data_IF_681447070332
#
_entry.id   IF_681447070332
#
_cell.length_a   1.000
_cell.length_b   1.000
_cell.length_c   1.000
_cell.angle_alpha   90.00
_cell.angle_beta   90.00
_cell.angle_gamma   90.00
#
_symmetry.space_group_name_H-M   'P 1'
#
loop_
_entity.id
_entity.type
_entity.pdbx_description
1 polymer ?
#
# COMPACT_ATOMS: atom_id res chain seq x y z
N UNK A 1 26.21 -18.20 -38.05
CA UNK A 1 25.12 -17.83 -36.49
C UNK A 1 25.93 -18.95 -35.46
N UNK A 2 26.51 -18.32 -34.51
CA UNK A 2 26.67 -18.15 -33.24
C UNK A 2 25.64 -17.05 -32.31
N UNK A 3 25.12 -17.87 -31.47
CA UNK A 3 23.96 -17.70 -30.50
C UNK A 3 24.13 -15.94 -29.90
N UNK A 4 22.51 -15.61 -29.78
CA UNK A 4 22.27 -14.37 -29.36
C UNK A 4 22.25 -14.80 -27.63
N UNK A 5 23.70 -13.51 -27.59
CA UNK A 5 23.10 -13.76 -26.19
C UNK A 5 22.28 -12.21 -25.23
N UNK A 6 20.98 -12.45 -25.18
CA UNK A 6 20.18 -11.50 -24.21
C UNK A 6 20.95 -11.06 -23.12
N UNK A 7 21.38 -10.10 -23.75
CA UNK A 7 22.43 -8.86 -22.14
C UNK A 7 21.38 -8.11 -22.09
N UNK A 8 21.42 -7.30 -20.55
CA UNK A 8 20.17 -6.54 -20.05
C UNK A 8 20.50 -5.26 -20.65
N UNK A 9 19.57 -4.65 -21.97
CA UNK A 9 19.40 -3.72 -22.54
C UNK A 9 19.18 -2.86 -22.16
N UNK A 10 18.33 -2.63 -20.97
CA UNK A 10 17.85 -1.48 -19.77
C UNK A 10 19.09 -0.98 -19.64
N UNK A 11 19.77 -1.82 -18.83
CA UNK A 11 21.57 -1.44 -18.18
C UNK A 11 22.51 -1.40 -19.20
N UNK A 12 22.89 -1.35 -20.57
CA UNK A 12 24.08 -1.84 -21.01
C UNK A 12 23.58 -0.71 -22.04
N UNK A 13 22.46 0.10 -22.85
CA UNK A 13 22.24 0.40 -23.40
C UNK A 13 22.63 1.89 -23.56
N UNK A 14 22.77 2.41 -21.87
CA UNK A 14 23.03 3.75 -21.79
C UNK A 14 24.57 4.41 -21.58
N UNK A 15 25.37 2.74 -21.55
CA UNK A 15 26.94 3.15 -21.33
C UNK A 15 27.77 2.55 -22.45
N UNK A 16 27.33 2.43 -23.67
CA UNK A 16 27.90 1.88 -24.73
C UNK A 16 27.75 3.15 -25.95
N UNK A 17 28.02 4.50 -25.77
CA UNK A 17 28.33 5.79 -26.84
C UNK A 17 29.78 6.45 -26.47
N UNK A 18 30.57 6.09 -27.53
CA UNK A 18 31.99 6.64 -27.31
C UNK A 18 31.91 8.02 -28.42
N UNK A 19 31.85 8.87 -27.72
CA UNK A 19 32.03 10.45 -28.25
C UNK A 19 33.69 10.84 -29.29
N UNK A 20 34.48 9.76 -29.15
CA UNK A 20 35.80 9.78 -29.85
C UNK A 20 35.85 9.97 -31.05
N UNK A 21 34.96 10.33 -31.87
CA UNK A 21 34.66 11.21 -33.00
C UNK A 21 34.53 11.92 -33.56
N UNK A 22 34.44 13.60 -33.10
CA UNK A 22 34.26 14.88 -33.82
C UNK A 22 35.55 15.39 -32.91
N UNK A 23 36.80 15.94 -34.21
CA UNK A 23 37.91 17.10 -33.50
C UNK A 23 36.99 18.12 -33.87
N UNK A 24 37.73 19.03 -33.11
CA UNK A 24 37.96 20.67 -32.99
C UNK A 24 36.84 21.50 -32.35
N UNK A 25 36.47 22.49 -30.96
CA UNK A 25 37.64 23.67 -31.14
C UNK A 25 37.47 23.98 -29.28
N UNK A 26 38.67 24.45 -29.02
CA UNK A 26 38.16 25.61 -28.01
C UNK A 26 39.00 24.93 -26.74
N UNK A 27 39.64 25.05 -25.59
CA UNK A 27 39.89 24.65 -24.46
C UNK A 27 39.84 25.68 -23.39
N UNK A 28 38.59 26.15 -23.40
CA UNK A 28 38.00 26.49 -22.19
C UNK A 28 36.56 26.57 -21.80
N UNK A 29 36.15 25.07 -22.14
CA UNK A 29 34.79 24.46 -21.53
C UNK A 29 35.07 22.82 -20.95
N UNK A 30 36.64 22.45 -21.15
CA UNK A 30 36.62 21.21 -20.78
C UNK A 30 36.18 20.82 -19.54
N UNK A 31 36.68 22.10 -18.60
CA UNK A 31 37.01 21.75 -16.75
C UNK A 31 35.29 21.38 -16.02
N UNK A 32 34.12 21.22 -17.37
CA UNK A 32 32.58 21.04 -16.56
C UNK A 32 32.46 20.04 -16.89
N UNK A 33 32.67 19.58 -18.14
CA UNK A 33 32.31 18.12 -19.13
C UNK A 33 32.73 16.79 -18.01
N UNK A 34 34.28 17.00 -18.07
CA UNK A 34 34.92 16.17 -17.51
C UNK A 34 34.45 15.56 -16.14
N UNK A 35 33.28 16.23 -14.80
CA UNK A 35 33.27 15.83 -13.40
C UNK A 35 31.78 15.18 -14.22
N UNK A 36 30.79 15.75 -15.06
CA UNK A 36 29.51 14.98 -15.62
C UNK A 36 29.98 13.53 -15.95
N UNK A 37 31.09 13.60 -17.06
CA UNK A 37 31.15 12.19 -17.42
C UNK A 37 31.95 11.04 -16.16
N UNK A 38 32.47 11.68 -15.18
CA UNK A 38 32.77 10.75 -14.29
C UNK A 38 31.90 10.87 -13.26
N UNK A 39 30.86 11.32 -13.58
CA UNK A 39 29.53 11.20 -12.63
C UNK A 39 28.67 9.94 -12.95
N UNK A 40 28.53 10.18 -14.56
CA UNK A 40 27.48 9.35 -15.47
C UNK A 40 28.72 7.64 -15.37
N UNK A 41 30.04 7.43 -15.41
CA UNK A 41 30.40 6.58 -15.28
C UNK A 41 30.04 5.99 -13.90
N UNK A 42 30.66 6.50 -12.34
CA UNK A 42 30.13 6.13 -11.02
C UNK A 42 28.96 5.87 -10.95
N UNK A 43 27.70 5.94 -11.85
CA UNK A 43 26.38 5.95 -11.83
C UNK A 43 26.02 4.39 -12.30
N UNK A 44 26.90 4.38 -13.85
CA UNK A 44 27.15 3.14 -14.76
C UNK A 44 27.96 2.05 -13.66
N UNK A 45 28.63 2.01 -12.98
CA UNK A 45 29.45 1.14 -11.94
C UNK A 45 28.73 0.28 -11.03
N UNK A 46 27.66 1.08 -10.16
CA UNK A 46 27.29 0.60 -9.42
C UNK A 46 28.27 0.06 -8.07
N UNK A 47 29.58 1.00 -8.49
CA UNK A 47 30.47 0.37 -7.21
C UNK A 47 30.85 1.18 -6.15
N UNK A 48 30.79 2.37 -6.19
CA UNK A 48 30.57 3.56 -5.62
C UNK A 48 29.37 4.57 -4.55
N UNK A 49 28.98 5.27 -3.58
CA UNK A 49 28.66 6.13 -3.40
C UNK A 49 29.27 7.45 -4.34
N UNK A 50 28.18 8.25 -4.63
CA UNK A 50 28.70 9.35 -5.95
C UNK A 50 29.68 10.49 -4.94
N UNK A 51 30.19 10.34 -3.82
CA UNK A 51 31.23 11.32 -3.55
C UNK A 51 32.49 10.46 -3.08
N UNK A 52 33.55 10.85 -3.43
CA UNK A 52 34.99 10.78 -2.71
C UNK A 52 34.87 11.56 -1.48
N UNK A 53 34.99 11.18 -0.35
CA UNK A 53 34.66 12.55 0.68
C UNK A 53 36.49 13.27 0.57
N UNK A 54 36.17 14.43 0.03
CA UNK A 54 36.81 15.12 -0.26
C UNK A 54 36.78 16.06 1.30
N UNK A 55 38.02 15.10 1.86
CA UNK A 55 39.13 16.30 2.95
C UNK A 55 37.84 16.99 4.34
N UNK A 56 37.96 16.39 5.33
CA UNK A 56 38.20 16.46 6.62
C UNK A 56 37.68 18.29 6.77
N UNK A 57 35.82 18.44 6.27
CA UNK A 57 35.32 19.42 7.23
C UNK A 57 34.59 18.61 8.03
N UNK A 58 34.86 18.76 9.27
CA UNK A 58 34.11 17.98 10.79
C UNK A 58 32.58 18.07 10.21
N UNK A 59 32.20 16.57 10.16
CA UNK A 59 31.04 16.37 10.57
C UNK A 59 30.62 16.22 11.78
N UNK A 60 30.25 17.55 12.54
CA UNK A 60 29.16 17.86 13.20
C UNK A 60 28.09 16.55 13.08
N UNK A 61 28.34 15.39 12.96
CA UNK A 61 26.94 14.24 13.80
C UNK A 61 26.41 14.93 14.54
N UNK A 62 25.42 15.62 14.10
CA UNK A 62 23.93 15.72 15.40
C UNK A 62 23.32 14.25 15.32
N UNK A 63 23.68 13.68 16.72
CA UNK A 63 23.12 12.27 16.78
C UNK A 63 21.38 12.23 16.37
N UNK A 64 20.71 12.82 15.28
CA UNK A 64 19.27 12.81 15.47
C UNK A 64 19.00 11.89 13.87
N UNK A 65 18.37 11.39 14.07
CA UNK A 65 17.39 10.52 12.61
C UNK A 65 17.22 11.70 11.58
N UNK A 66 18.10 11.66 10.78
CA UNK A 66 18.09 12.16 9.07
C UNK A 66 16.47 12.13 8.98
N UNK A 67 16.37 13.12 8.12
CA UNK A 67 15.07 13.85 7.50
C UNK A 67 13.77 13.11 7.11
N UNK A 68 14.96 12.04 5.89
CA UNK A 68 13.99 11.49 5.41
C UNK A 68 13.68 10.36 5.85
N UNK A 69 14.12 9.69 7.19
CA UNK A 69 13.67 8.16 7.77
C UNK A 69 12.46 9.31 8.82
N UNK A 70 12.30 10.06 9.39
CA UNK A 70 11.21 10.94 9.68
C UNK A 70 10.17 11.11 8.83
N UNK A 71 10.22 11.19 8.00
CA UNK A 71 8.93 11.29 6.62
C UNK A 71 8.68 9.99 6.15
N UNK A 72 9.37 8.93 6.50
CA UNK A 72 8.88 7.56 6.47
C UNK A 72 8.64 6.94 7.62
N UNK A 73 9.40 7.54 8.67
CA UNK A 73 8.33 6.51 9.92
C UNK A 73 6.64 7.63 9.87
N UNK A 74 6.11 8.61 10.16
CA UNK A 74 5.21 9.36 9.68
C UNK A 74 4.35 9.23 8.39
N UNK A 75 5.07 8.49 7.39
CA UNK A 75 4.54 7.87 6.16
C UNK A 75 3.33 6.68 6.48
N UNK A 76 4.77 5.76 7.46
CA UNK A 76 4.31 4.26 7.75
C UNK A 76 3.23 4.45 8.92
N UNK A 77 3.50 5.23 9.69
CA UNK A 77 2.37 5.85 11.03
C UNK A 77 0.98 5.96 10.26
N UNK A 78 0.88 6.89 8.87
CA UNK A 78 0.01 7.17 8.37
C UNK A 78 -1.14 6.02 7.91
N UNK A 79 -0.03 4.76 7.00
CA UNK A 79 -0.90 4.27 6.62
C UNK A 79 -1.20 3.32 7.47
N UNK A 80 -0.57 2.85 8.84
CA UNK A 80 -1.41 2.07 9.53
C UNK A 80 -2.80 2.71 10.41
N UNK A 81 -2.87 4.38 10.69
CA UNK A 81 -3.76 4.48 11.18
C UNK A 81 -5.09 4.50 10.22
N UNK A 82 -4.63 4.76 9.11
CA UNK A 82 -5.71 4.71 7.90
C UNK A 82 -6.23 3.56 7.85
N UNK A 83 -5.30 2.15 7.87
CA UNK A 83 -5.70 1.06 7.52
C UNK A 83 -6.54 0.75 8.95
N UNK A 84 -6.21 1.38 10.02
CA UNK A 84 -6.97 1.03 11.49
C UNK A 84 -8.54 1.53 11.35
N UNK A 85 -8.54 2.42 10.78
CA UNK A 85 -9.99 3.23 10.47
C UNK A 85 -10.44 2.40 9.84
N UNK A 86 -9.84 1.70 8.37
CA UNK A 86 -10.57 1.27 7.49
C UNK A 86 -11.51 -0.08 7.98
N UNK A 87 -10.59 -0.95 8.96
CA UNK A 87 -10.65 -2.27 9.46
C UNK A 87 -11.36 -1.96 10.59
N UNK A 88 -11.55 -1.18 11.12
CA UNK A 88 -13.11 -1.17 12.22
C UNK A 88 -14.16 -1.44 12.08
N UNK A 89 -14.27 -1.04 10.96
CA UNK A 89 -16.41 -1.31 10.40
C UNK A 89 -16.47 -3.02 10.24
N UNK A 90 -15.45 -3.82 9.85
CA UNK A 90 -15.51 -5.00 9.40
C UNK A 90 -15.73 -5.69 10.75
N UNK A 91 -14.57 -5.47 11.99
CA UNK A 91 -14.63 -5.87 13.53
C UNK A 91 -16.12 -5.63 14.42
N UNK A 92 -16.69 -4.35 14.24
CA UNK A 92 -17.18 -3.39 14.56
C UNK A 92 -18.69 -4.11 14.46
N UNK A 93 -18.76 -4.36 13.28
CA UNK A 93 -20.44 -4.65 13.01
C UNK A 93 -20.81 -6.23 12.94
N UNK A 94 -19.87 -6.90 13.56
CA UNK A 94 -20.19 -8.15 14.51
C UNK A 94 -20.95 -8.12 16.13
N UNK A 95 -20.41 -6.56 16.37
CA UNK A 95 -20.90 -6.41 17.93
C UNK A 95 -22.29 -5.38 17.51
N UNK A 96 -22.30 -4.86 16.30
CA UNK A 96 -23.67 -3.94 16.05
C UNK A 96 -24.90 -4.37 15.46
N UNK A 97 -24.75 -5.87 14.52
CA UNK A 97 -25.92 -7.00 14.40
C UNK A 97 -26.39 -7.30 15.40
N UNK A 98 -27.81 -7.61 15.48
CA UNK A 98 -28.73 -8.74 16.09
C UNK A 98 -28.70 -9.54 15.57
N UNK A 99 -27.53 -10.97 15.58
CA UNK A 99 -27.48 -12.15 14.73
C UNK A 99 -29.11 -13.00 15.14
N UNK A 100 -29.69 -12.65 16.31
CA UNK A 100 -31.20 -13.44 16.72
C UNK A 100 -31.94 -13.13 16.08
N UNK A 101 -31.90 -11.80 15.87
CA UNK A 101 -33.16 -11.09 14.95
C UNK A 101 -32.96 -11.78 13.55
N UNK A 102 -31.75 -12.07 13.12
CA UNK A 102 -31.91 -12.60 11.69
C UNK A 102 -33.03 -13.52 11.64
N UNK A 103 -34.19 -14.03 10.50
CA UNK A 103 -35.18 -15.19 10.33
C UNK A 103 -34.38 -16.26 9.74
N UNK A 104 -33.63 -16.95 10.90
CA UNK A 104 -33.15 -18.64 10.19
C UNK A 104 -35.09 -18.98 9.82
N UNK A 105 -35.35 -19.12 8.16
CA UNK A 105 -36.34 -19.88 7.99
C UNK A 105 -36.46 -20.96 9.23
N UNK A 106 -37.46 -20.91 10.07
CA UNK A 106 -38.22 -22.40 10.62
C UNK A 106 -38.52 -23.41 9.93
N UNK A 107 -37.20 -23.86 9.73
CA UNK A 107 -37.36 -25.16 8.86
C UNK A 107 -36.30 -26.02 9.67
N UNK A 108 -37.24 -27.04 9.65
CA UNK A 108 -35.45 -28.04 10.12
C UNK A 108 -35.00 -28.72 9.20
N UNK A 109 -34.60 -27.83 8.56
CA UNK A 109 -33.20 -28.09 7.16
C UNK A 109 -31.81 -27.99 8.37
N UNK A 110 -31.21 -28.81 8.12
CA UNK A 110 -29.60 -28.68 8.70
C UNK A 110 -29.15 -27.60 7.34
N UNK A 111 -29.08 -26.51 7.93
CA UNK A 111 -28.45 -25.30 7.08
C UNK A 111 -27.05 -26.10 6.53
N UNK A 112 -27.29 -26.18 5.14
CA UNK A 112 -25.52 -27.02 4.69
C UNK A 112 -24.73 -26.25 4.43
N UNK A 113 -24.78 -25.10 4.77
CA UNK A 113 -23.50 -23.53 4.37
C UNK A 113 -23.50 -23.28 5.72
N UNK A 114 -23.97 -23.93 7.03
CA UNK A 114 -23.17 -23.16 8.41
C UNK A 114 -22.91 -24.29 9.35
N UNK A 115 -21.85 -23.98 10.41
CA UNK A 115 -21.36 -25.28 11.34
C UNK A 115 -22.03 -25.37 12.00
N UNK A 116 -22.30 -27.11 12.25
CA UNK A 116 -23.09 -27.26 13.53
C UNK A 116 -22.40 -26.83 14.92
N UNK A 117 -23.59 -25.80 15.51
CA UNK A 117 -23.25 -24.91 17.00
C UNK A 117 -22.66 -26.08 17.91
N UNK A 118 -21.63 -25.49 18.58
CA UNK A 118 -21.41 -26.75 19.93
C UNK A 118 -22.43 -27.23 20.63
N UNK A 119 -22.35 -28.04 21.06
CA UNK A 119 -23.46 -29.15 21.79
C UNK A 119 -23.07 -28.15 23.41
N UNK A 120 -24.38 -27.41 23.62
CA UNK A 120 -24.42 -26.51 24.70
C UNK A 120 -24.19 -27.63 25.99
N UNK A 121 -23.35 -26.87 26.47
CA UNK A 121 -22.07 -27.58 27.85
C UNK A 121 -22.83 -27.12 29.00
N UNK A 122 -24.22 -28.21 29.10
CA UNK A 122 -25.23 -27.92 30.26
C UNK A 122 -24.03 -28.42 31.72
N UNK A 123 -23.62 -27.27 32.04
CA UNK A 123 -23.27 -27.25 33.56
C UNK A 123 -22.97 -26.13 33.94
N UNK A 124 -23.82 -24.84 33.90
CA UNK A 124 -22.90 -23.60 34.40
C UNK A 124 -23.52 -22.84 33.93
N UNK A 125 -24.33 -21.47 34.60
CA UNK A 125 -24.37 -20.52 33.81
C UNK A 125 -23.15 -19.43 32.94
N UNK A 126 -23.28 -19.58 31.98
CA UNK A 126 -22.33 -18.69 31.73
C UNK A 126 -22.62 -17.51 32.00
N UNK A 127 -21.27 -16.92 32.67
CA UNK A 127 -21.65 -15.62 33.62
C UNK A 127 -21.92 -14.31 32.42
N UNK A 128 -21.43 -14.31 31.51
CA UNK A 128 -22.00 -13.33 30.17
C UNK A 128 -22.59 -13.35 29.14
N UNK A 129 -23.94 -13.36 29.41
CA UNK A 129 -24.89 -13.24 27.72
C UNK A 129 -24.24 -12.36 27.36
N UNK A 130 -24.27 -13.36 25.34
CA UNK A 130 -23.52 -12.77 24.73
C UNK A 130 -24.16 -10.90 24.11
N UNK A 131 -23.68 -10.02 24.52
CA UNK A 131 -24.30 -8.69 24.47
C UNK A 131 -24.91 -9.06 22.80
N UNK A 132 -26.09 -9.10 22.76
CA UNK A 132 -26.74 -8.88 21.11
C UNK A 132 -26.66 -7.35 20.38
N UNK A 133 -26.36 -7.22 19.13
CA UNK A 133 -26.43 -5.80 18.76
C UNK A 133 -27.31 -5.33 18.24
N UNK A 134 -27.47 -4.09 18.69
CA UNK A 134 -28.71 -3.14 18.40
C UNK A 134 -29.28 -2.55 17.16
N UNK A 135 -28.82 -3.09 16.04
CA UNK A 135 -29.20 -3.09 14.58
C UNK A 135 -29.53 -4.63 14.15
N UNK A 136 -30.99 -4.34 13.51
CA UNK A 136 -31.50 -5.75 12.68
C UNK A 136 -31.07 -5.23 11.46
N UNK A 137 -29.97 -5.84 11.02
CA UNK A 137 -28.90 -5.59 9.39
C UNK A 137 -29.11 -6.91 8.67
N UNK A 138 -30.11 -7.38 7.77
CA UNK A 138 -29.64 -8.20 7.17
C UNK A 138 -28.51 -8.55 6.14
N UNK A 139 -28.12 -9.74 5.61
CA UNK A 139 -26.83 -9.65 5.12
C UNK A 139 -26.06 -8.87 3.54
N UNK A 140 -27.29 -8.41 2.84
CA UNK A 140 -26.99 -7.61 1.71
C UNK A 140 -26.93 -6.14 2.62
N UNK A 141 -27.47 -6.06 3.70
CA UNK A 141 -27.23 -4.21 4.43
C UNK A 141 -25.97 -4.27 4.81
N UNK A 142 -25.57 -5.53 5.51
CA UNK A 142 -23.88 -5.91 6.09
C UNK A 142 -23.51 -5.03 4.69
N UNK A 143 -23.18 -6.55 3.94
CA UNK A 143 -22.59 -6.33 2.47
C UNK A 143 -22.47 -4.37 1.55
N UNK A 144 -23.95 -4.06 1.73
CA UNK A 144 -23.49 -2.92 0.86
C UNK A 144 -23.08 -1.91 2.00
N UNK A 145 -23.12 -1.86 3.85
CA UNK A 145 -22.52 -0.90 4.49
C UNK A 145 -20.93 -0.86 4.54
N UNK A 146 -20.68 -2.56 4.14
CA UNK A 146 -18.96 -2.16 4.31
C UNK A 146 -18.54 -1.81 2.43
N UNK A 147 -19.20 -2.17 1.41
CA UNK A 147 -18.79 -2.18 0.45
C UNK A 147 -18.94 -0.66 -0.22
N UNK A 148 -19.91 0.24 0.58
CA UNK A 148 -20.35 1.81 0.63
C UNK A 148 -19.01 2.59 -0.09
N UNK A 149 -17.94 2.02 1.21
CA UNK A 149 -16.68 2.66 1.45
C UNK A 149 -16.09 2.97 0.00
N UNK A 150 -15.86 1.73 -0.98
CA UNK A 150 -15.27 1.61 -1.89
C UNK A 150 -15.46 2.42 -3.18
N UNK A 151 -16.63 2.83 -3.07
CA UNK A 151 -17.40 3.73 -4.13
C UNK A 151 -16.97 5.15 -4.32
N UNK A 152 -16.58 5.63 -2.86
CA UNK A 152 -15.54 6.85 -2.61
C UNK A 152 -13.99 6.65 -3.04
N UNK A 153 -13.57 5.49 -3.04
CA UNK A 153 -12.70 4.82 -2.77
C UNK A 153 -11.93 5.26 -3.99
N UNK A 154 -12.76 4.71 -4.93
CA UNK A 154 -12.68 4.71 -6.64
C UNK A 154 -12.58 5.92 -7.24
N UNK A 155 -13.49 6.73 -6.94
CA UNK A 155 -13.78 8.04 -7.05
C UNK A 155 -12.40 8.91 -7.72
N UNK A 156 -12.35 8.81 -5.80
CA UNK A 156 -11.16 9.32 -5.40
C UNK A 156 -9.53 9.36 -6.00
N UNK A 157 -9.21 8.27 -6.59
CA UNK A 157 -7.54 7.83 -6.81
C UNK A 157 -6.99 8.35 -8.07
N UNK A 158 -7.45 8.65 -9.12
CA UNK A 158 -7.38 9.30 -10.34
C UNK A 158 -7.49 10.67 -9.93
N UNK A 159 -8.27 11.57 -9.28
CA UNK A 159 -8.18 13.16 -9.58
C UNK A 159 -7.45 13.11 -8.29
N UNK A 160 -7.09 12.32 -7.26
CA UNK A 160 -6.15 12.46 -6.02
C UNK A 160 -4.79 12.64 -6.52
N UNK A 161 -4.20 11.70 -7.46
CA UNK A 161 -2.88 12.13 -8.12
C UNK A 161 -2.96 12.96 -8.28
N UNK A 162 -4.07 13.22 -9.45
CA UNK A 162 -3.16 14.79 -10.14
C UNK A 162 -3.61 15.82 -9.22
N UNK A 163 -4.16 15.82 -7.97
CA UNK A 163 -4.42 16.90 -7.02
C UNK A 163 -2.64 16.81 -6.43
N UNK A 164 -2.47 15.81 -5.81
CA UNK A 164 -1.24 15.85 -4.98
C UNK A 164 0.06 16.19 -6.22
N UNK A 165 0.28 16.37 -7.47
CA UNK A 165 0.96 16.87 -8.09
C UNK A 165 0.79 18.26 -8.09
N UNK A 166 -0.36 18.83 -8.17
CA UNK A 166 -0.53 20.13 -8.47
C UNK A 166 -0.25 21.40 -7.35
N UNK A 167 -0.80 20.28 -6.29
CA UNK A 167 -1.23 20.82 -4.59
C UNK A 167 -0.22 20.68 -3.75
N UNK A 168 0.36 19.75 -3.81
CA UNK A 168 1.35 19.33 -3.40
C UNK A 168 1.05 17.94 -2.08
N UNK A 169 1.58 16.71 -2.39
CA UNK A 169 1.60 15.59 -1.77
C UNK A 169 1.19 15.58 -0.44
N UNK A 170 1.79 16.54 0.38
CA UNK A 170 1.45 16.81 1.42
C UNK A 170 0.15 17.57 2.27
N UNK A 171 0.36 18.04 1.15
CA UNK A 171 -1.36 18.56 1.70
C UNK A 171 -2.71 17.08 1.70
N UNK A 172 -2.66 16.79 0.47
CA UNK A 172 -3.39 15.98 -0.27
C UNK A 172 -3.58 14.46 0.64
N UNK A 173 -2.31 14.21 1.49
CA UNK A 173 -2.93 12.83 2.15
C UNK A 173 -2.64 13.57 3.44
N UNK A 174 -2.56 14.37 3.76
CA UNK A 174 -2.96 14.82 5.05
C UNK A 174 -4.73 14.87 5.42
N UNK A 175 -4.68 15.87 4.59
CA UNK A 175 -6.47 16.20 4.31
C UNK A 175 -7.08 15.19 4.48
N UNK A 176 -6.76 14.24 3.40
CA UNK A 176 -7.39 13.22 3.49
C UNK A 176 -7.55 12.01 4.13
N UNK A 177 -6.61 12.04 5.09
CA UNK A 177 -6.55 11.44 6.55
C UNK A 177 -7.18 12.07 7.62
N UNK A 178 -7.45 13.25 7.40
CA UNK A 178 -8.21 13.96 8.47
C UNK A 178 -10.11 14.03 8.06
N UNK A 179 -10.43 14.06 6.64
CA UNK A 179 -11.49 13.97 5.96
C UNK A 179 -12.12 12.65 6.96
N UNK A 180 -11.45 11.51 6.46
CA UNK A 180 -11.86 9.72 6.97
C UNK A 180 -11.32 9.76 8.30
N UNK A 181 -10.48 10.69 9.33
CA UNK A 181 -10.60 10.45 10.45
C UNK A 181 -12.46 10.84 11.10
N UNK A 182 -12.53 12.25 10.99
CA UNK A 182 -13.91 12.48 10.76
C UNK A 182 -15.01 12.35 10.95
N UNK A 183 -14.95 11.60 9.55
CA UNK A 183 -16.07 10.99 8.72
C UNK A 183 -16.27 9.36 10.12
N UNK A 184 -15.11 9.08 10.70
CA UNK A 184 -14.97 7.75 11.23
C UNK A 184 -15.39 8.21 12.49
N UNK A 185 -15.21 9.14 13.19
CA UNK A 185 -15.88 10.10 14.55
C UNK A 185 -17.42 9.91 14.36
N UNK A 186 -17.93 10.35 13.15
CA UNK A 186 -19.48 10.45 12.62
C UNK A 186 -20.21 9.48 12.69
N UNK A 187 -19.19 8.37 12.35
CA UNK A 187 -20.10 6.85 11.86
C UNK A 187 -21.14 6.04 13.02
N UNK A 188 -20.45 6.36 14.71
CA UNK A 188 -21.54 6.04 15.24
C UNK A 188 -22.68 6.54 15.46
N UNK A 189 -23.13 8.01 15.33
CA UNK A 189 -24.06 9.05 15.49
C UNK A 189 -24.56 8.82 13.67
N UNK A 190 -24.27 8.73 12.85
CA UNK A 190 -24.86 8.33 11.67
C UNK A 190 -25.27 6.91 11.88
N UNK A 191 -25.05 5.58 12.45
CA UNK A 191 -25.25 4.49 12.42
C UNK A 191 -26.86 4.57 13.53
N UNK A 192 -26.80 5.12 14.54
CA UNK A 192 -27.84 5.27 15.23
C UNK A 192 -29.32 6.31 14.61
N UNK A 193 -28.89 7.41 13.87
CA UNK A 193 -29.66 7.85 13.19
C UNK A 193 -30.33 7.41 11.87
N UNK A 194 -30.09 6.42 10.72
CA UNK A 194 -30.55 5.89 9.90
C UNK A 194 -29.05 5.22 8.74
N UNK A 195 -29.63 3.92 8.21
CA UNK A 195 -28.70 3.09 7.33
C UNK A 195 -28.27 4.38 6.41
N UNK A 196 -29.15 5.41 5.60
CA UNK A 196 -28.31 5.90 4.30
C UNK A 196 -27.50 6.84 4.84
N UNK A 197 -27.88 7.30 6.11
CA UNK A 197 -26.51 8.37 6.54
C UNK A 197 -25.67 7.77 6.79
N UNK A 198 -25.49 6.49 7.37
CA UNK A 198 -24.42 5.31 7.61
C UNK A 198 -23.70 5.33 5.99
N UNK A 199 -24.06 4.61 5.53
CA UNK A 199 -23.71 4.64 3.93
C UNK A 199 -23.13 5.90 3.58
N UNK A 200 -23.59 7.45 3.25
CA UNK A 200 -22.96 8.55 2.94
C UNK A 200 -21.82 8.97 4.09
N UNK A 201 -22.01 8.60 4.72
CA UNK A 201 -20.45 8.83 5.74
C UNK A 201 -19.57 7.37 5.40
N UNK A 202 -19.89 6.46 5.09
CA UNK A 202 -18.98 5.67 3.99
C UNK A 202 -18.36 5.85 3.06
N UNK A 203 -19.07 6.31 2.04
CA UNK A 203 -18.73 6.70 1.07
C UNK A 203 -17.72 8.11 0.91
N UNK A 204 -18.00 8.86 2.18
CA UNK A 204 -17.40 10.33 2.44
C UNK A 204 -15.91 9.98 3.12
N UNK A 205 -15.89 8.79 4.11
CA UNK A 205 -14.61 8.72 4.48
C UNK A 205 -13.63 7.38 3.26
N UNK A 206 -14.40 6.97 2.43
CA UNK A 206 -13.54 6.39 1.43
C UNK A 206 -13.16 7.22 0.51
N UNK A 207 -13.77 8.80 0.05
CA UNK A 207 -13.27 9.62 -0.78
C UNK A 207 -12.19 10.12 -0.18
N UNK A 208 -12.34 10.24 1.23
CA UNK A 208 -10.93 11.23 2.13
C UNK A 208 -9.45 9.84 2.16
N UNK A 209 -9.52 8.32 2.12
CA UNK A 209 -8.58 7.71 2.03
C UNK A 209 -7.95 7.21 0.52
N UNK A 210 -9.13 7.33 -0.74
CA UNK A 210 -8.50 7.01 -1.87
C UNK A 210 -7.61 8.16 -2.30
N UNK A 211 -7.16 8.83 -1.85
CA UNK A 211 -6.22 9.92 -2.46
C UNK A 211 -4.84 9.56 -1.57
N UNK A 212 -4.89 8.80 -0.88
CA UNK A 212 -3.49 8.72 0.30
C UNK A 212 -2.77 7.53 -0.58
N UNK A 213 -3.12 6.65 -1.34
CA UNK A 213 -1.52 6.23 -1.72
C UNK A 213 -0.83 6.99 -3.30
N UNK A 214 -1.86 7.67 -4.17
CA UNK A 214 -1.20 8.43 -5.45
C UNK A 214 -0.53 9.54 -4.50
N UNK A 215 -0.75 10.23 -3.48
CA UNK A 215 0.12 11.23 -2.67
C UNK A 215 0.82 11.01 -2.19
N UNK A 216 1.35 9.75 -1.68
CA UNK A 216 2.33 9.31 -1.38
C UNK A 216 3.36 8.90 -2.10
N UNK A 217 2.50 8.13 -3.24
CA UNK A 217 3.77 8.19 -4.85
C UNK A 217 4.58 9.69 -4.92
N UNK A 218 3.71 10.57 -5.38
CA UNK A 218 3.92 11.84 -5.40
C UNK A 218 5.40 12.38 -4.37
N UNK A 219 5.11 12.55 -3.13
CA UNK A 219 5.80 12.50 -2.44
C UNK A 219 7.11 11.91 -1.96
N UNK A 220 7.09 10.45 -2.36
CA UNK A 220 8.18 9.42 -2.42
C UNK A 220 9.18 10.19 -3.77
N UNK A 221 8.14 10.30 -4.40
CA UNK A 221 9.55 10.81 -5.69
C UNK A 221 10.04 11.97 -5.89
N UNK A 222 10.05 12.67 -4.54
CA UNK A 222 10.66 14.07 -4.37
C UNK A 222 11.69 14.47 -3.36
N UNK A 223 11.47 12.71 -2.17
CA UNK A 223 11.74 12.37 -0.99
C UNK A 223 13.25 11.78 -1.11
N UNK A 224 12.81 10.68 -1.72
CA UNK A 224 13.80 9.53 -1.74
C UNK A 224 14.47 9.43 -3.41
N UNK A 225 15.51 9.42 -3.35
CA UNK A 225 16.32 8.81 -4.68
C UNK A 225 15.76 7.74 -5.03
N UNK A 226 16.52 7.66 -6.97
CA UNK A 226 15.88 6.71 -7.81
C UNK A 226 15.87 5.44 -6.54
N UNK A 227 17.08 5.38 -6.58
CA UNK A 227 17.82 3.96 -6.31
C UNK A 227 17.44 3.46 -5.15
N UNK A 228 17.21 4.37 -3.78
CA UNK A 228 16.81 3.55 -2.80
C UNK A 228 14.70 3.63 -2.60
N UNK A 229 14.56 4.21 -3.77
CA UNK A 229 12.98 5.00 -3.61
C UNK A 229 12.16 3.93 -3.63
N UNK A 230 12.46 2.53 -3.83
CA UNK A 230 11.37 1.61 -4.00
C UNK A 230 11.33 0.70 -2.68
N UNK A 231 12.65 0.42 -2.17
CA UNK A 231 12.72 -0.33 -0.98
C UNK A 231 12.04 0.63 0.04
N UNK A 232 12.18 2.28 0.12
CA UNK A 232 11.90 3.05 1.42
C UNK A 232 10.54 2.64 1.28
N UNK A 233 9.60 2.85 -0.27
CA UNK A 233 8.16 2.82 -0.08
C UNK A 233 7.86 1.63 0.37
N UNK A 234 8.47 0.08 -0.22
CA UNK A 234 8.08 -0.90 0.91
C UNK A 234 7.29 -0.65 2.55
N UNK A 235 8.74 0.26 3.27
CA UNK A 235 8.87 0.60 4.49
C UNK A 235 7.45 0.94 4.66
N UNK A 236 7.62 2.17 4.20
CA UNK A 236 5.88 3.09 4.30
C UNK A 236 4.47 2.39 4.30
N UNK A 237 4.67 1.12 3.07
CA UNK A 237 3.96 0.60 2.81
C UNK A 237 3.27 -0.40 3.80
N UNK A 238 4.22 -1.03 4.37
CA UNK A 238 4.23 -1.59 5.48
C UNK A 238 3.54 -1.41 6.33
N UNK A 239 2.87 -0.17 6.69
CA UNK A 239 2.09 0.30 7.90
C UNK A 239 0.52 -0.18 7.62
N UNK A 240 0.34 -0.40 6.17
CA UNK A 240 -0.91 -0.77 6.10
C UNK A 240 -1.29 -2.23 6.78
N UNK A 241 -0.18 -3.33 6.63
CA UNK A 241 -0.12 -4.57 7.31
C UNK A 241 -0.13 -4.42 8.84
N UNK A 242 0.71 -3.45 9.50
CA UNK A 242 1.07 -3.94 10.77
C UNK A 242 -0.21 -2.95 11.19
N UNK A 243 -1.00 -1.53 10.46
CA UNK A 243 -1.94 -1.00 11.12
C UNK A 243 -3.19 -2.27 11.36
N UNK A 244 -3.39 -2.61 10.34
CA UNK A 244 -4.37 -4.00 10.49
C UNK A 244 -4.37 -4.99 11.11
N UNK A 245 -3.36 -5.78 11.51
CA UNK A 245 -2.90 -6.82 12.82
C UNK A 245 -2.80 -6.47 13.59
N UNK A 246 -2.73 -4.79 14.88
CA UNK A 246 -2.78 -4.01 15.51
C UNK A 246 -4.04 -4.09 15.68
N UNK A 247 -5.10 -3.02 14.76
CA UNK A 247 -6.39 -2.63 14.76
C UNK A 247 -7.17 -3.75 15.00
N UNK A 248 -7.13 -5.14 13.96
CA UNK A 248 -8.26 -5.88 14.18
C UNK A 248 -8.26 -6.34 15.73
N UNK A 249 -7.49 -7.16 16.65
CA UNK A 249 -7.45 -7.41 17.93
C UNK A 249 -8.01 -6.14 19.19
N UNK A 250 -7.35 -5.01 18.64
CA UNK A 250 -7.77 -3.75 19.61
C UNK A 250 -9.22 -3.50 19.40
N UNK A 251 -9.85 -3.59 17.84
CA UNK A 251 -11.19 -3.11 17.60
C UNK A 251 -12.50 -4.54 18.09
N UNK A 252 -11.84 -5.58 18.51
CA UNK A 252 -12.50 -6.42 19.21
C UNK A 252 -12.08 -6.32 20.48
N UNK A 253 -11.55 -6.11 21.14
CA UNK A 253 -11.46 -5.62 22.82
C UNK A 253 -12.23 -4.71 23.25
N UNK A 254 -11.92 -2.99 22.31
CA UNK A 254 -12.64 -2.25 22.50
C UNK A 254 -13.83 -2.01 22.46
N UNK A 255 -14.71 -3.21 21.12
CA UNK A 255 -15.94 -3.30 20.92
C UNK A 255 -16.65 -3.90 21.99
N UNK A 256 -15.78 -4.79 22.94
CA UNK A 256 -15.89 -5.84 24.32
C UNK A 256 -16.61 -5.21 25.47
N UNK A 257 -15.80 -4.15 25.50
CA UNK A 257 -15.60 -3.25 26.68
C UNK A 257 -17.25 -2.24 26.83
N UNK A 258 -17.95 -2.25 27.93
CA UNK A 258 -19.05 -1.00 28.35
C UNK A 258 -18.39 0.12 27.95
N UNK A 259 -17.14 0.77 27.78
CA UNK A 259 -16.78 1.54 27.65
C UNK A 259 -17.41 2.52 26.51
N UNK A 260 -17.87 3.89 26.42
CA UNK A 260 -18.28 4.72 25.43
C UNK A 260 -19.71 3.88 24.71
N UNK A 261 -20.36 2.80 25.15
CA UNK A 261 -21.13 2.28 24.66
C UNK A 261 -21.23 1.36 23.77
N UNK A 262 -19.56 0.09 24.26
CA UNK A 262 -19.15 -1.10 23.52
C UNK A 262 -18.59 -0.63 22.14
N UNK A 263 -19.08 -0.77 20.96
CA UNK A 263 -18.33 -0.85 19.28
C UNK A 263 -18.26 0.70 19.23
N UNK A 264 -19.28 1.78 19.64
CA UNK A 264 -18.90 3.06 19.16
C UNK A 264 -17.44 3.54 19.56
N UNK A 265 -16.64 2.64 20.76
CA UNK A 265 -15.32 3.06 21.23
C UNK A 265 -13.93 3.06 20.38
N UNK A 266 -14.34 1.87 19.86
CA UNK A 266 -13.73 1.63 18.28
C UNK A 266 -13.55 2.66 17.66
N UNK A 267 -14.60 3.19 16.88
CA UNK A 267 -14.18 4.33 16.34
C UNK A 267 -14.09 5.82 16.72
N UNK A 268 -14.29 6.06 17.90
CA UNK A 268 -13.61 7.43 18.25
C UNK A 268 -12.39 7.60 18.83
N UNK A 269 -11.84 6.24 19.30
CA UNK A 269 -10.43 6.18 19.45
C UNK A 269 -9.14 6.33 18.25
N UNK A 270 -9.94 5.41 17.23
CA UNK A 270 -9.34 5.58 15.88
C UNK A 270 -9.37 6.86 15.22
N UNK A 271 -10.81 7.15 15.22
CA UNK A 271 -10.65 8.82 14.57
C UNK A 271 -9.72 9.76 15.21
N UNK A 272 -9.96 10.03 16.89
CA UNK A 272 -9.23 10.69 17.13
C UNK A 272 -7.58 10.65 16.92
N UNK A 273 -7.25 9.62 16.68
CA UNK A 273 -6.08 8.94 16.47
C UNK A 273 -5.28 9.19 15.02
N UNK A 274 -6.26 9.41 14.29
CA UNK A 274 -6.32 10.04 13.08
C UNK A 274 -5.93 11.31 13.26
N UNK A 275 -6.65 12.07 13.77
CA UNK A 275 -6.54 13.99 13.90
C UNK A 275 -5.48 14.21 14.57
N UNK A 276 -4.72 13.38 15.66
CA UNK A 276 -3.48 13.72 16.33
C UNK A 276 -2.39 13.06 15.27
N UNK A 277 -2.57 12.17 14.44
CA UNK A 277 -1.53 11.96 13.13
C UNK A 277 -1.55 13.12 12.72
N UNK A 278 -2.75 13.57 11.86
CA UNK A 278 -3.03 14.55 11.04
C UNK A 278 -1.90 16.02 11.77
N UNK A 279 -2.27 16.16 12.70
CA UNK A 279 -1.61 17.70 13.48
C UNK A 279 0.24 17.04 13.42
N UNK A 280 0.51 15.68 13.70
CA UNK A 280 1.62 15.48 13.61
C UNK A 280 2.51 15.73 12.33
N UNK A 281 1.49 14.87 11.54
CA UNK A 281 2.06 15.32 9.78
C UNK A 281 2.30 16.55 9.15
N UNK A 282 0.89 17.73 9.59
CA UNK A 282 1.73 18.98 8.97
C UNK A 282 2.51 19.54 9.65
N UNK A 283 2.75 19.54 10.92
CA UNK A 283 3.93 20.33 11.21
C UNK A 283 5.15 19.29 11.28
N UNK A 284 4.97 18.27 11.11
CA UNK A 284 6.62 17.41 10.78
C UNK A 284 6.93 17.28 9.78
N UNK A 285 6.94 17.32 8.25
CA UNK A 285 6.77 16.66 7.24
C UNK A 285 6.59 18.01 6.03
N UNK A 286 6.71 17.64 5.03
CA UNK A 286 7.06 19.11 4.31
C UNK A 286 7.25 18.56 3.04
N UNK A 287 6.37 19.44 1.62
CA UNK A 287 6.66 18.44 0.22
C UNK A 287 7.55 18.52 -0.46
N UNK A 288 8.71 19.25 -0.39
CA UNK A 288 10.00 19.06 -0.54
C UNK A 288 10.88 19.42 -0.09
N UNK A 289 12.40 18.73 -0.39
CA UNK A 289 13.51 18.60 1.11
C UNK A 289 14.20 20.47 0.73
N UNK A 290 13.86 20.78 -0.01
CA UNK A 290 14.35 22.32 -0.52
C UNK A 290 13.52 23.51 0.57
N UNK A 291 12.18 22.81 1.36
CA UNK A 291 11.49 24.02 1.83
C UNK A 291 11.81 23.23 3.53
N UNK A 292 12.01 22.46 3.68
CA UNK A 292 12.47 21.52 5.30
C UNK A 292 13.25 22.34 5.86
N UNK A 293 13.24 23.26 6.89
CA UNK A 293 13.77 24.09 8.07
C UNK A 293 14.92 23.25 8.38
N UNK A 294 14.79 22.00 8.67
CA UNK A 294 15.75 20.94 9.66
C UNK A 294 16.55 20.36 9.06
N UNK A 295 16.87 20.42 7.93
CA UNK A 295 17.10 19.21 6.64
C UNK A 295 18.77 19.87 6.57
N UNK A 296 19.43 18.69 6.98
CA UNK A 296 21.23 18.77 6.81
C UNK A 296 21.43 19.23 5.77
N UNK A 297 22.51 20.09 4.99
CA UNK A 297 22.87 20.72 3.84
C UNK A 297 23.36 19.58 2.88
N UNK A 298 24.28 18.50 3.98
CA UNK A 298 24.79 17.22 2.80
C UNK A 298 23.49 16.33 2.87
N UNK A 299 22.50 15.89 3.31
CA UNK A 299 21.38 15.42 3.16
C UNK A 299 20.47 15.99 2.26
N UNK A 300 20.00 17.19 1.89
CA UNK A 300 19.53 18.22 1.12
C UNK A 300 20.29 17.72 -0.56
N UNK A 301 21.84 18.29 -0.19
CA UNK A 301 22.35 18.17 -1.66
C UNK A 301 22.45 16.62 -2.40
N UNK A 302 22.50 15.24 -1.24
CA UNK A 302 22.87 14.27 -1.64
C UNK A 302 21.38 13.67 -2.90
N UNK A 303 20.47 14.44 -2.05
CA UNK A 303 19.10 14.35 -2.62
C UNK A 303 18.32 14.79 -3.66
N UNK A 304 18.91 16.10 -3.93
CA UNK A 304 18.50 17.15 -4.83
C UNK A 304 19.93 16.81 -5.81
N UNK A 305 20.87 16.42 -6.21
CA UNK A 305 22.02 16.05 -7.22
C UNK A 305 21.00 14.59 -7.82
N UNK A 306 20.82 13.46 -7.06
CA UNK A 306 20.21 12.29 -7.54
C UNK A 306 19.17 12.65 -8.20
N UNK A 307 18.44 13.13 -7.46
CA UNK A 307 17.09 13.43 -8.64
C UNK A 307 17.15 14.33 -10.06
N UNK A 308 18.15 15.16 -10.07
CA UNK A 308 19.10 16.04 -10.97
C UNK A 308 19.13 14.82 -12.14
N UNK A 309 20.68 14.18 -11.67
CA UNK A 309 21.24 12.95 -12.65
C UNK A 309 19.85 12.04 -12.88
N UNK A 310 18.98 11.49 -12.22
CA UNK A 310 17.81 11.48 -13.13
C UNK A 310 17.14 11.35 -13.93
N UNK A 311 16.95 13.15 -13.66
CA UNK A 311 16.26 14.05 -14.72
C UNK A 311 16.96 13.72 -16.30
N UNK A 312 18.25 14.15 -15.94
CA UNK A 312 19.30 14.25 -17.14
C UNK A 312 19.33 12.82 -18.15
N UNK A 313 19.17 12.05 -17.47
CA UNK A 313 19.28 10.41 -17.99
C UNK A 313 17.67 10.46 -18.91
N UNK A 314 17.22 10.87 -18.16
CA UNK A 314 15.65 10.49 -18.67
C UNK A 314 15.66 11.23 -20.24
N UNK A 315 15.94 12.84 -19.37
CA UNK A 315 16.14 13.48 -20.97
C UNK A 315 17.15 13.00 -22.42
N UNK A 316 18.09 12.36 -21.82
CA UNK A 316 19.01 12.10 -22.28
C UNK A 316 18.37 10.67 -23.63
N UNK A 317 17.82 9.98 -22.86
CA UNK A 317 16.89 8.72 -23.20
C UNK A 317 15.42 8.92 -24.28
N UNK A 318 15.06 10.31 -24.06
CA UNK A 318 13.81 10.64 -24.93
C UNK A 318 14.62 11.09 -25.97
N UNK A 319 15.77 12.23 -26.11
CA UNK A 319 16.36 12.06 -27.19
C UNK A 319 16.80 11.32 -28.06
N UNK A 320 17.13 10.68 -27.26
CA UNK A 320 17.67 9.15 -28.46
C UNK A 320 16.67 8.17 -28.74
N UNK A 321 15.57 7.98 -28.35
CA UNK A 321 14.29 7.65 -28.81
C UNK A 321 13.69 8.67 -29.58
N UNK A 322 13.80 9.93 -30.16
CA UNK A 322 13.52 10.89 -31.25
C UNK A 322 14.62 10.85 -32.39
N UNK A 323 15.84 10.30 -32.11
CA UNK A 323 16.73 10.25 -33.16
C UNK A 323 16.79 9.04 -33.89
N UNK A 324 16.46 8.16 -33.72
CA UNK A 324 15.75 6.59 -34.37
C UNK A 324 14.57 6.87 -34.96
N UNK A 325 13.70 7.93 -34.44
CA UNK A 325 12.29 8.37 -35.65
C UNK A 325 12.56 9.73 -36.51
N UNK A 326 13.01 9.32 -37.48
CA UNK A 326 13.14 10.28 -38.57
C UNK A 326 11.86 11.12 -39.26
N UNK A 327 11.90 12.17 -39.02
CA UNK A 327 12.14 13.84 -39.49
C UNK A 327 11.10 15.18 -38.87
N UNK A 328 11.92 16.25 -39.57
CA UNK A 328 12.23 17.02 -38.60
C UNK A 328 12.08 17.74 -37.43
N UNK A 329 13.25 18.57 -37.35
CA UNK A 329 13.66 20.07 -36.29
C UNK A 329 12.76 20.95 -36.13
N UNK A 330 12.43 20.86 -35.06
CA UNK A 330 12.07 22.21 -34.17
C UNK A 330 12.73 22.23 -32.72
N UNK A 331 13.71 23.00 -32.69
CA UNK A 331 14.33 23.42 -31.46
C UNK A 331 13.32 24.50 -30.95
N UNK A 332 12.52 23.85 -29.64
CA UNK A 332 11.95 24.50 -28.96
C UNK A 332 11.79 23.36 -27.65
N UNK A 333 12.08 24.16 -26.95
CA UNK A 333 12.62 23.32 -24.99
C UNK A 333 11.10 22.50 -25.07
N UNK A 334 10.73 21.21 -24.74
CA UNK A 334 9.34 20.62 -24.74
C UNK A 334 8.71 21.47 -23.76
N UNK A 335 7.62 22.19 -24.05
CA UNK A 335 6.23 22.53 -23.39
C UNK A 335 5.96 21.33 -22.59
N UNK A 336 5.69 21.49 -21.17
CA UNK A 336 5.02 20.66 -20.28
C UNK A 336 3.87 19.54 -21.37
N UNK A 337 4.51 18.63 -21.88
CA UNK A 337 3.75 17.54 -22.72
C UNK A 337 2.48 17.15 -21.76
N UNK A 338 1.32 17.31 -22.61
CA UNK A 338 0.07 17.22 -21.60
C UNK A 338 0.28 15.38 -21.86
N UNK A 339 -0.02 14.65 -20.69
CA UNK A 339 -0.02 13.59 -20.02
C UNK A 339 -1.05 12.73 -21.56
N UNK A 340 0.19 11.67 -22.68
CA UNK A 340 -0.61 10.93 -23.20
C UNK A 340 -1.59 9.92 -23.08
N UNK A 341 -2.68 10.44 -22.33
CA UNK A 341 -3.91 9.24 -22.03
C UNK A 341 -4.30 8.54 -22.66
N UNK A 342 -4.26 8.70 -23.98
CA UNK A 342 -4.88 7.81 -25.06
C UNK A 342 -4.10 6.99 -25.11
N UNK A 343 -2.52 7.39 -25.62
CA UNK A 343 -1.99 6.09 -25.92
C UNK A 343 -1.01 5.58 -24.49
N UNK A 344 -1.21 5.95 -23.11
CA UNK A 344 -1.19 5.13 -22.55
C UNK A 344 -2.21 4.22 -21.81
N UNK A 345 -3.73 5.14 -21.98
CA UNK A 345 -4.83 3.81 -21.88
C UNK A 345 -5.10 2.44 -23.24
N UNK A 346 -4.33 2.54 -24.32
CA UNK A 346 -4.42 1.80 -25.58
C UNK A 346 -3.42 0.32 -25.06
N UNK A 347 -2.33 0.92 -24.01
CA UNK A 347 -0.81 0.08 -24.18
C UNK A 347 -1.17 -1.32 -23.11
N UNK A 348 -0.76 -2.29 -23.81
CA UNK A 348 -0.94 -3.57 -23.43
C UNK A 348 -0.39 -3.82 -21.96
N UNK A 349 0.63 -3.09 -21.99
CA UNK A 349 1.28 -3.49 -20.34
C UNK A 349 0.27 -2.91 -19.22
N UNK A 350 -0.51 -1.51 -19.67
CA UNK A 350 -1.02 -1.28 -18.42
C UNK A 350 -2.66 -1.90 -18.30
N UNK A 351 -3.30 -2.67 -19.53
CA UNK A 351 -4.06 -3.27 -19.35
C UNK A 351 -3.65 -4.73 -18.59
N UNK A 352 -2.79 -5.46 -18.77
CA UNK A 352 -2.21 -6.73 -17.95
C UNK A 352 -1.92 -6.36 -16.57
N UNK A 353 -1.44 -5.02 -16.58
CA UNK A 353 -1.07 -4.69 -14.55
C UNK A 353 -2.01 -4.32 -14.30
N UNK A 354 -3.61 -3.94 -15.14
CA UNK A 354 -4.62 -3.33 -14.31
C UNK A 354 -5.78 -4.33 -13.70
N UNK A 355 -5.46 -5.62 -14.73
CA UNK A 355 -6.42 -7.03 -14.35
C UNK A 355 -5.75 -8.08 -13.52
N UNK A 356 -4.79 -7.90 -13.04
CA UNK A 356 -3.60 -8.37 -12.77
C UNK A 356 -3.97 -7.85 -11.11
N UNK A 357 -3.99 -6.09 -10.67
CA UNK A 357 -4.16 -6.18 -9.78
C UNK A 357 -5.39 -6.03 -8.81
N UNK A 358 -6.69 -5.86 -10.60
CA UNK A 358 -8.09 -6.30 -10.27
C UNK A 358 -8.40 -6.99 -9.30
N UNK A 359 -7.59 -8.62 -9.73
CA UNK A 359 -7.62 -9.85 -9.52
C UNK A 359 -7.22 -10.02 -7.77
N UNK A 360 -6.08 -9.50 -7.61
CA UNK A 360 -6.10 -9.32 -6.27
C UNK A 360 -6.26 -8.25 -5.57
N UNK A 361 -6.81 -7.19 -5.77
CA UNK A 361 -7.58 -6.45 -5.02
C UNK A 361 -8.94 -7.24 -4.52
N UNK A 362 -9.55 -7.50 -5.70
CA UNK A 362 -10.78 -8.39 -5.37
C UNK A 362 -10.69 -9.47 -4.12
N UNK A 363 -9.74 -10.18 -3.98
CA UNK A 363 -9.52 -11.26 -3.81
C UNK A 363 -8.85 -10.66 -1.97
N UNK A 364 -8.12 -9.37 -2.54
CA UNK A 364 -7.54 -9.03 -0.90
C UNK A 364 -8.76 -8.63 -0.32
N UNK A 365 -9.61 -7.74 -0.88
CA UNK A 365 -10.87 -6.68 -0.05
C UNK A 365 -11.92 -7.75 0.14
N UNK A 366 -12.10 -8.76 -0.02
CA UNK A 366 -13.53 -9.91 0.27
C UNK A 366 -12.66 -10.93 1.51
N UNK A 367 -11.64 -10.57 1.86
CA UNK A 367 -10.91 -11.32 2.91
C UNK A 367 -11.00 -10.01 4.08
N UNK A 368 -10.72 -9.14 3.23
CA UNK A 368 -10.93 -8.49 4.46
C UNK A 368 -12.33 -7.71 5.16
N UNK A 369 -13.09 -7.61 3.91
CA UNK A 369 -14.66 -7.98 4.76
C UNK A 369 -15.43 -8.68 5.20
N UNK A 370 -15.39 -9.55 4.78
CA UNK A 370 -16.31 -10.81 4.99
C UNK A 370 -15.70 -11.98 6.13
N UNK A 371 -14.36 -11.74 6.31
CA UNK A 371 -13.45 -12.81 7.33
C UNK A 371 -14.18 -13.10 8.65
N UNK A 372 -14.22 -11.34 8.94
CA UNK A 372 -15.04 -11.72 10.35
C UNK A 372 -16.05 -11.89 10.59
N UNK A 373 -17.30 -11.50 9.42
CA UNK A 373 -18.60 -12.45 9.36
C UNK A 373 -18.34 -13.23 9.13
N UNK A 374 -17.16 -14.39 7.94
CA UNK A 374 -17.32 -15.61 8.02
C UNK A 374 -16.85 -16.47 9.77
N UNK A 375 -16.17 -16.08 10.06
CA UNK A 375 -15.61 -16.60 11.37
C UNK A 375 -16.65 -16.57 12.46
N UNK A 376 -17.68 -15.12 12.91
CA UNK A 376 -18.23 -14.97 13.42
C UNK A 376 -20.09 -15.90 13.31
N UNK A 377 -19.89 -15.87 11.64
CA UNK A 377 -21.43 -16.66 11.42
C UNK A 377 -21.64 -18.27 10.93
N UNK A 378 -20.47 -18.48 10.49
CA UNK A 378 -20.23 -19.41 10.12
C UNK A 378 -19.46 -20.63 10.99
N UNK A 379 -18.85 -20.20 11.21
CA UNK A 379 -17.64 -21.10 12.23
C UNK A 379 -17.85 -20.72 14.38
N UNK A 380 -18.99 -19.89 14.03
CA UNK A 380 -19.32 -19.42 15.54
C UNK A 380 -18.24 -19.64 16.54
N UNK A 381 -17.19 -18.43 16.29
CA UNK A 381 -16.66 -17.79 17.14
C UNK A 381 -16.90 -17.16 18.52
N UNK A 382 -16.53 -16.55 19.29
CA UNK A 382 -16.72 -15.55 19.92
C UNK A 382 -15.76 -14.32 19.43
N UNK A 383 -16.27 -13.09 19.70
CA UNK A 383 -16.12 -12.54 18.91
C UNK A 383 -14.14 -11.36 19.42
N UNK A 384 -14.10 -11.60 21.03
CA UNK A 384 -12.31 -11.87 21.04
C UNK A 384 -12.21 -12.67 20.05
N UNK A 385 -11.98 -13.91 20.30
CA UNK A 385 -11.51 -15.26 19.72
C UNK A 385 -11.56 -14.73 18.20
N UNK A 386 -11.93 -14.77 17.36
CA UNK A 386 -12.36 -14.03 15.90
C UNK A 386 -11.54 -12.59 16.10
N UNK A 387 -11.30 -12.18 16.10
CA UNK A 387 -10.51 -10.85 16.13
C UNK A 387 -9.31 -11.05 16.06
N UNK A 388 -9.12 -11.99 17.09
CA UNK A 388 -7.40 -12.32 17.09
C UNK A 388 -7.10 -13.37 16.14
N UNK A 389 -7.72 -14.44 15.33
CA UNK A 389 -7.87 -15.70 14.48
C UNK A 389 -7.84 -15.15 13.07
N UNK A 390 -8.38 -13.59 13.41
CA UNK A 390 -8.17 -12.58 11.90
C UNK A 390 -7.15 -11.93 11.74
N UNK A 391 -6.26 -12.04 12.65
CA UNK A 391 -5.18 -11.41 12.13
C UNK A 391 -3.87 -11.89 11.91
N UNK A 392 -4.45 -13.26 12.35
CA UNK A 392 -3.48 -14.66 11.63
C UNK A 392 -2.87 -14.59 10.01
N UNK A 393 -3.91 -14.45 8.90
CA UNK A 393 -3.50 -14.34 7.92
C UNK A 393 -2.34 -13.13 7.20
N UNK A 394 -2.91 -11.91 8.02
CA UNK A 394 -1.89 -11.21 7.00
C UNK A 394 -1.32 -10.79 8.28
N UNK A 395 -0.40 -11.13 9.49
CA UNK A 395 0.48 -11.52 10.45
C UNK A 395 1.46 -12.27 9.49
N UNK A 396 0.48 -13.65 8.87
CA UNK A 396 1.51 -14.76 8.04
C UNK A 396 1.71 -14.10 6.64
N UNK A 397 1.08 -13.17 6.64
CA UNK A 397 1.56 -12.32 4.79
C UNK A 397 2.60 -11.47 4.82
N UNK A 398 2.43 -11.07 5.89
CA UNK A 398 3.81 -10.44 6.04
C UNK A 398 4.96 -10.39 6.44
N UNK A 399 4.81 -11.82 7.23
CA UNK A 399 6.79 -12.33 7.39
C UNK A 399 6.60 -13.65 5.92
N UNK A 400 5.35 -13.80 5.50
CA UNK A 400 5.87 -14.61 4.01
C UNK A 400 6.32 -13.99 3.30
N UNK A 401 5.78 -12.97 2.65
CA UNK A 401 6.10 -11.78 2.03
C UNK A 401 7.74 -11.22 2.25
N UNK A 402 8.20 -11.15 3.51
CA UNK A 402 9.67 -10.83 3.79
C UNK A 402 10.35 -12.48 3.60
N UNK A 403 10.04 -13.32 3.54
CA UNK A 403 10.90 -14.26 3.28
C UNK A 403 10.80 -14.46 1.04
N UNK A 404 9.87 -14.32 1.14
CA UNK A 404 9.68 -14.40 -0.41
C UNK A 404 10.56 -13.70 -0.91
N UNK A 405 10.38 -12.30 -0.35
CA UNK A 405 11.30 -11.24 -0.96
C UNK A 405 13.11 -11.56 -0.99
N UNK A 406 13.26 -11.97 0.37
CA UNK A 406 14.70 -12.25 0.39
C UNK A 406 15.36 -13.27 -0.71
N UNK A 407 14.40 -14.55 -1.16
CA UNK A 407 14.35 -15.60 -1.41
C UNK A 407 14.48 -14.96 -2.93
N UNK A 408 13.84 -13.97 -3.81
CA UNK A 408 13.65 -13.56 -4.49
C UNK A 408 15.16 -13.09 -4.88
N UNK A 409 15.75 -11.98 -4.19
CA UNK A 409 17.31 -11.40 -4.20
C UNK A 409 17.82 -12.23 -4.18
N UNK A 410 17.64 -13.01 -3.31
CA UNK A 410 18.67 -13.92 -3.50
C UNK A 410 19.09 -15.14 -4.77
N UNK A 411 17.95 -15.55 -5.63
CA UNK A 411 17.87 -15.94 -6.75
C UNK A 411 18.20 -15.06 -7.86
N UNK A 412 17.70 -13.54 -7.99
CA UNK A 412 18.68 -12.95 -8.55
C UNK A 412 20.16 -12.38 -8.58
N UNK A 413 20.30 -12.64 -7.50
CA UNK A 413 22.08 -12.34 -6.54
C UNK A 413 22.95 -13.40 -7.55
N UNK A 414 22.47 -14.81 -7.48
CA UNK A 414 23.07 -15.88 -7.69
C UNK A 414 22.58 -16.10 -9.11
N UNK A 415 22.02 -15.18 -10.13
CA UNK A 415 21.62 -15.46 -11.60
C UNK A 415 20.96 -16.60 -11.63
N UNK A 416 20.21 -17.25 -11.44
CA UNK A 416 19.33 -18.37 -11.01
C UNK A 416 17.96 -18.25 -12.15
N UNK A 417 17.98 -16.53 -11.83
CA UNK A 417 16.60 -16.38 -12.73
C UNK A 417 16.78 -15.01 -13.57
N UNK A 418 15.89 -14.51 -14.83
CA UNK A 418 16.21 -13.04 -15.53
C UNK A 418 14.93 -12.07 -14.48
N UNK A 419 15.28 -11.50 -14.24
CA UNK A 419 14.51 -10.25 -13.90
C UNK A 419 12.75 -10.38 -14.65
N UNK A 420 12.85 -10.14 -15.71
CA UNK A 420 10.84 -10.83 -16.33
C UNK A 420 9.98 -11.81 -15.95
N UNK A 421 11.40 -13.15 -15.53
CA UNK A 421 10.90 -14.34 -15.30
C UNK A 421 10.74 -14.54 -13.81
N UNK A 422 11.42 -13.51 -12.94
CA UNK A 422 11.20 -13.53 -11.94
C UNK A 422 9.58 -12.88 -11.29
N UNK A 423 9.44 -11.38 -11.90
CA UNK A 423 8.05 -11.25 -12.01
C UNK A 423 7.26 -11.80 -12.63
N UNK A 424 7.06 -12.97 -13.71
CA UNK A 424 5.86 -13.51 -14.01
C UNK A 424 6.31 -14.92 -13.26
N UNK A 425 7.22 -15.55 -12.33
CA UNK A 425 7.18 -16.37 -11.31
C UNK A 425 6.19 -15.95 -9.94
N UNK A 426 6.66 -14.72 -9.31
CA UNK A 426 6.27 -14.63 -8.66
C UNK A 426 4.70 -14.00 -8.48
N UNK A 427 4.57 -13.11 -9.50
CA UNK A 427 3.32 -13.16 -9.65
C UNK A 427 2.31 -13.91 -10.11
N UNK A 428 2.42 -15.08 -10.71
CA UNK A 428 1.64 -16.48 -10.67
C UNK A 428 1.91 -16.87 -9.36
N UNK A 429 2.67 -17.40 -8.76
CA UNK A 429 2.47 -18.07 -7.35
C UNK A 429 1.83 -17.23 -6.43
N UNK A 430 1.77 -16.09 -6.52
CA UNK A 430 0.68 -15.20 -5.63
C UNK A 430 -0.68 -15.02 -6.46
N UNK A 431 -1.02 -15.26 -7.28
CA UNK A 431 -2.27 -15.78 -7.72
C UNK A 431 -3.01 -16.65 -7.94
N UNK A 432 -2.64 -18.08 -8.48
CA UNK A 432 -2.47 -19.31 -7.96
C UNK A 432 -2.98 -19.96 -6.71
N UNK A 433 -1.82 -19.67 -6.03
CA UNK A 433 -2.24 -20.16 -4.32
C UNK A 433 -3.15 -19.49 -3.71
N UNK A 434 -3.40 -18.26 -3.62
CA UNK A 434 -4.61 -17.73 -2.91
C UNK A 434 -5.69 -18.50 -3.35
N UNK A 435 -5.67 -18.42 -4.77
CA UNK A 435 -7.28 -18.96 -5.62
C UNK A 435 -7.49 -20.57 -5.34
N UNK A 436 -5.84 -21.18 -5.21
CA UNK A 436 -6.33 -22.74 -4.62
C UNK A 436 -6.93 -22.77 -3.34
N UNK A 437 -6.46 -21.79 -2.74
CA UNK A 437 -6.85 -21.63 -1.44
C UNK A 437 -8.27 -21.47 -0.96
N UNK A 438 -8.41 -20.48 -1.22
CA UNK A 438 -10.33 -20.15 -1.57
C UNK A 438 -11.26 -21.41 -1.80
N UNK A 439 -10.62 -21.94 -3.05
CA UNK A 439 -11.34 -23.28 -3.39
C UNK A 439 -11.55 -24.45 -2.29
N UNK A 440 -10.33 -24.10 -1.63
CA UNK A 440 -9.76 -25.16 -0.74
C UNK A 440 -11.11 -25.28 0.32
N UNK A 441 -11.30 -23.93 1.28
CA UNK A 441 -12.43 -23.52 2.11
C UNK A 441 -13.66 -24.25 1.63
N UNK A 442 -13.83 -24.52 0.63
CA UNK A 442 -15.18 -24.77 0.18
C UNK A 442 -15.40 -26.49 0.47
N UNK A 443 -14.52 -27.29 0.23
CA UNK A 443 -14.28 -28.83 0.55
C UNK A 443 -13.89 -29.43 1.92
N UNK A 444 -13.02 -28.54 2.54
CA UNK A 444 -12.51 -28.45 4.34
C UNK A 444 -13.88 -28.33 5.01
N UNK A 445 -14.77 -28.17 4.63
CA UNK A 445 -16.29 -27.95 5.61
C UNK A 445 -15.70 -27.23 7.32
N UNK A 446 -16.11 -28.03 8.28
CA UNK A 446 -16.06 -26.77 9.59
C UNK A 446 -14.32 -27.63 10.10
N UNK A 447 -13.77 -27.42 9.57
CA UNK A 447 -12.33 -27.51 10.46
C UNK A 447 -11.26 -26.36 10.60
N UNK A 448 -11.47 -25.31 11.27
CA UNK A 448 -11.22 -24.76 11.51
C UNK A 448 -9.85 -24.57 10.91
N UNK A 449 -9.05 -25.41 11.94
CA UNK A 449 -7.66 -25.51 11.84
C UNK A 449 -6.79 -25.22 9.79
N UNK A 450 -7.74 -26.27 8.96
CA UNK A 450 -7.64 -26.51 7.85
C UNK A 450 -7.96 -25.01 7.12
N UNK A 451 -9.18 -24.52 7.84
CA UNK A 451 -9.47 -23.34 7.17
C UNK A 451 -9.04 -21.83 7.30
N UNK A 452 -8.56 -21.70 8.59
CA UNK A 452 -7.05 -21.06 8.86
C UNK A 452 -6.07 -21.08 8.18
N UNK A 453 -5.37 -22.54 7.58
CA UNK A 453 -4.19 -22.59 7.12
C UNK A 453 -4.23 -22.21 5.76
N UNK A 454 -5.45 -22.83 4.73
CA UNK A 454 -5.47 -22.10 3.49
C UNK A 454 -5.94 -20.95 3.67
N UNK A 455 -6.62 -20.01 4.38
CA UNK A 455 -6.54 -18.63 4.54
C UNK A 455 -5.38 -18.46 4.68
N UNK A 456 -4.34 -18.64 5.28
CA UNK A 456 -3.10 -18.31 5.68
C UNK A 456 -1.78 -18.47 4.30
N UNK A 457 -2.84 -19.42 3.49
CA UNK A 457 -2.25 -19.70 1.81
C UNK A 457 -1.87 -18.37 1.29
N UNK A 458 -3.08 -17.58 1.64
CA UNK A 458 -3.25 -16.02 1.13
C UNK A 458 -1.78 -14.99 1.69
N UNK A 459 -1.20 -15.57 2.30
CA UNK A 459 -0.07 -14.84 2.70
C UNK A 459 1.18 -14.95 1.49
N UNK A 460 0.78 -15.67 0.76
CA UNK A 460 1.85 -15.43 -0.72
C UNK A 460 1.82 -14.74 -1.88
N UNK A 461 0.39 -13.93 -1.69
CA UNK A 461 0.18 -13.21 -2.10
C UNK A 461 0.65 -11.73 -1.94
N UNK A 462 1.14 -11.32 -0.84
CA UNK A 462 2.75 -10.10 -0.65
C UNK A 462 3.57 -10.49 -1.44
N UNK A 463 3.98 -11.65 -1.79
CA UNK A 463 5.35 -11.87 -2.90
C UNK A 463 5.56 -10.83 -3.63
N UNK A 464 4.64 -10.69 -4.72
CA UNK A 464 5.15 -9.84 -5.58
C UNK A 464 4.81 -8.37 -5.64
N UNK A 465 4.15 -7.51 -4.72
CA UNK A 465 3.72 -6.06 -3.87
C UNK A 465 4.88 -5.68 -3.38
N UNK A 466 6.06 -6.88 -2.63
CA UNK A 466 7.33 -6.23 -2.12
C UNK A 466 8.58 -6.30 -3.13
N UNK A 467 7.91 -7.23 -4.21
CA UNK A 467 9.08 -7.43 -5.14
C UNK A 467 9.17 -6.31 -6.55
N UNK A 468 7.21 -6.03 -6.86
CA UNK A 468 7.74 -4.93 -7.71
C UNK A 468 8.05 -3.28 -7.06
N UNK A 469 7.80 -3.50 -5.65
CA UNK A 469 8.62 -2.44 -5.37
C UNK A 469 10.05 -2.44 -5.04
N UNK A 470 10.82 -2.86 -5.53
CA UNK A 470 12.41 -3.42 -5.78
C UNK A 470 12.55 -3.16 -7.10
#
# INVERSE_FOLDING_TARGET
MPPHKWTDESRDASCYYDPSTSSNSSASAERSDDEADDEREAFCSGERPLIRSSGAAEENHGCGPKTRHIFGFMGFLGFAVVYAMRVNLSVAIVAMVNQTAIPHSNSSVIDTDTCPLPAPHHNGSDPNPQKEGEFVWDEATQGLVLGSFFYGYVLTQVPGGRMAELYGGKKIYGYGVLITAVFTLITPLAAHWDLPLLVLVRILEGMGEGVTYPAMHAMLAHWIPPLERNKFAAIVYAGSNIGTVISMPLAGWLCSLDFLGGWPSAFYIFGLLGILWFIAWMYLVYDKPSDHPRISESEREYIERSLQVQRLINQDLAEAEEEEGQDEVSLRAPPEEPIPWSSLLTSVPLWAILLTQCGQGWAFYTQLTELPTYMSNILHFDIQSNALLNAVPYLTSWFVGIACSALADWMLARRYISLLNSYKLWNTVASVVPSLGLIGIIYVGCDWVWVTFMLAAWALSAAPSMLATR
#
